data_IF_005402579341
#
_entry.id   IF_005402579341
#
_cell.length_a   1.000
_cell.length_b   1.000
_cell.length_c   1.000
_cell.angle_alpha   90.00
_cell.angle_beta   90.00
_cell.angle_gamma   90.00
#
_symmetry.space_group_name_H-M   'P 1'
#
loop_
_entity.id
_entity.type
_entity.pdbx_description
1 polymer ?
#
# COMPACT_ATOMS: atom_id res chain seq x y z
N UNK A 1 13.79 61.04 -30.05
CA UNK A 1 15.13 60.35 -29.19
C UNK A 1 14.37 58.98 -28.98
N UNK A 2 15.45 58.03 -29.64
CA UNK A 2 14.64 56.49 -29.03
C UNK A 2 15.00 56.43 -27.61
N UNK A 3 13.55 55.45 -27.00
CA UNK A 3 13.68 53.61 -26.90
C UNK A 3 12.60 53.13 -26.20
N UNK A 4 12.53 52.09 -26.87
CA UNK A 4 11.57 50.98 -26.95
C UNK A 4 11.78 50.61 -25.80
N UNK A 5 10.89 49.57 -24.96
CA UNK A 5 10.97 48.34 -24.09
C UNK A 5 9.52 48.11 -24.58
N UNK A 6 9.45 46.89 -25.36
CA UNK A 6 8.31 45.46 -24.85
C UNK A 6 8.50 45.12 -24.04
N UNK A 7 7.32 44.70 -23.05
CA UNK A 7 7.80 43.21 -22.21
C UNK A 7 6.10 42.34 -22.50
N UNK A 8 6.23 41.29 -22.74
CA UNK A 8 5.38 40.62 -23.73
C UNK A 8 5.31 39.43 -22.35
N UNK A 9 3.87 38.78 -22.08
CA UNK A 9 3.26 37.07 -21.45
C UNK A 9 2.88 38.37 -20.24
N UNK A 10 1.69 37.74 -19.38
CA UNK A 10 1.71 35.94 -19.47
C UNK A 10 -0.09 35.83 -19.51
N UNK A 11 -0.32 35.08 -20.48
CA UNK A 11 -2.08 34.39 -20.27
C UNK A 11 -2.11 33.47 -19.42
N UNK A 12 -2.52 33.69 -18.39
CA UNK A 12 -3.12 33.11 -17.46
C UNK A 12 -4.19 32.37 -17.73
N UNK A 13 -4.43 31.18 -18.43
CA UNK A 13 -4.53 30.58 -18.91
C UNK A 13 -5.35 29.30 -17.74
N UNK A 14 -5.94 29.22 -16.50
CA UNK A 14 -5.77 28.59 -15.28
C UNK A 14 -6.97 27.36 -15.58
N UNK A 15 -6.90 26.83 -16.98
CA UNK A 15 -7.35 25.20 -16.77
C UNK A 15 -7.33 24.26 -15.30
N UNK A 16 -8.84 24.70 -14.97
CA UNK A 16 -8.51 24.25 -13.71
C UNK A 16 -9.62 22.14 -14.45
N UNK A 17 -8.09 21.79 -14.17
CA UNK A 17 -8.64 20.23 -15.01
C UNK A 17 -9.20 19.75 -13.59
N UNK A 18 -10.62 19.65 -13.71
CA UNK A 18 -11.25 18.74 -12.33
C UNK A 18 -10.32 17.46 -12.69
N UNK A 19 -9.54 16.90 -11.65
CA UNK A 19 -9.10 15.50 -11.14
C UNK A 19 -10.13 15.40 -10.94
N UNK A 20 -11.17 14.46 -11.16
CA UNK A 20 -12.33 13.43 -10.51
C UNK A 20 -11.69 12.24 -9.86
N UNK A 21 -12.11 12.51 -9.04
CA UNK A 21 -11.22 11.33 -7.71
C UNK A 21 -11.48 9.99 -8.52
N UNK A 22 -10.82 9.22 -9.24
CA UNK A 22 -10.62 8.00 -9.65
C UNK A 22 -10.97 7.08 -8.81
N UNK A 23 -12.39 6.77 -8.59
CA UNK A 23 -12.81 5.58 -7.51
C UNK A 23 -12.29 4.21 -7.49
N UNK A 24 -11.60 4.22 -6.56
CA UNK A 24 -10.65 3.08 -6.68
C UNK A 24 -11.37 1.72 -6.46
N UNK A 25 -11.60 1.54 -7.48
CA UNK A 25 -12.20 -0.08 -7.85
C UNK A 25 -11.77 -1.17 -6.74
N UNK A 26 -12.30 -2.07 -6.02
CA UNK A 26 -11.52 -2.90 -5.49
C UNK A 26 -11.51 -4.69 -6.44
N UNK A 27 -10.17 -4.75 -6.47
CA UNK A 27 -10.35 -6.37 -7.39
C UNK A 27 -11.18 -7.32 -6.67
N UNK A 28 -11.58 -7.89 -7.72
CA UNK A 28 -11.95 -9.87 -7.71
C UNK A 28 -11.30 -10.11 -7.48
N UNK A 29 -11.25 -11.11 -6.78
CA UNK A 29 -10.32 -11.85 -6.23
C UNK A 29 -11.11 -12.84 -4.91
N UNK A 30 -10.44 -13.92 -4.73
CA UNK A 30 -11.18 -14.94 -3.64
C UNK A 30 -10.20 -15.29 -3.19
N UNK A 31 -9.55 -15.20 -1.79
CA UNK A 31 -8.65 -15.55 -0.90
C UNK A 31 -8.76 -16.67 0.10
N UNK A 32 -8.03 -17.51 0.35
CA UNK A 32 -7.85 -18.72 1.51
C UNK A 32 -6.70 -18.63 2.30
N UNK A 33 -7.06 -17.75 3.21
CA UNK A 33 -6.51 -17.37 4.70
C UNK A 33 -5.69 -19.15 5.23
N UNK A 34 -4.56 -19.30 5.38
CA UNK A 34 -3.51 -20.10 5.98
C UNK A 34 -3.40 -20.06 7.53
N UNK A 35 -3.68 -18.25 7.94
CA UNK A 35 -3.19 -18.14 9.61
C UNK A 35 -3.78 -17.09 9.80
N UNK A 36 -4.02 -16.41 10.90
CA UNK A 36 -3.91 -15.20 11.57
C UNK A 36 -4.97 -14.26 11.30
N UNK A 37 -5.79 -13.20 11.51
CA UNK A 37 -5.87 -11.67 11.07
C UNK A 37 -6.35 -11.53 9.90
N UNK A 38 -7.65 -11.23 9.27
CA UNK A 38 -8.06 -10.49 8.01
C UNK A 38 -7.73 -8.87 7.62
N UNK A 39 -7.58 -8.25 6.88
CA UNK A 39 -7.80 -7.30 6.61
C UNK A 39 -8.95 -6.28 6.84
N UNK A 40 -8.78 -5.79 8.09
CA UNK A 40 -9.92 -4.09 8.22
C UNK A 40 -10.22 -3.55 7.31
N UNK A 41 -11.53 -2.97 7.15
CA UNK A 41 -11.74 -1.36 6.54
C UNK A 41 -11.15 -0.50 7.43
N UNK A 42 -10.31 0.67 7.07
CA UNK A 42 -9.90 1.25 8.70
C UNK A 42 -10.98 2.85 8.01
N UNK A 43 -11.50 3.13 9.34
CA UNK A 43 -11.24 4.74 8.85
C UNK A 43 -10.61 5.49 9.99
N UNK A 44 -10.02 6.46 9.83
CA UNK A 44 -8.66 7.21 10.38
C UNK A 44 -7.57 7.53 10.00
N UNK A 45 -7.05 7.94 10.95
CA UNK A 45 -5.47 8.63 10.39
C UNK A 45 -4.57 7.89 11.51
N UNK A 46 -3.02 7.62 10.63
CA UNK A 46 -1.39 6.99 11.42
C UNK A 46 -0.90 7.96 11.27
N UNK A 47 0.10 8.09 12.30
CA UNK A 47 1.23 8.39 12.47
C UNK A 47 2.55 7.97 11.87
N UNK A 48 3.63 8.69 11.06
CA UNK A 48 4.37 7.62 10.29
C UNK A 48 5.52 8.52 10.15
N UNK A 49 6.54 8.84 10.94
CA UNK A 49 7.93 9.46 10.75
C UNK A 49 7.56 10.39 10.73
N UNK A 50 6.48 11.49 12.03
CA UNK A 50 6.02 12.39 11.90
C UNK A 50 4.96 13.12 11.17
N UNK A 51 4.41 12.41 10.07
CA UNK A 51 3.52 12.76 9.04
C UNK A 51 2.41 12.27 9.51
N UNK A 52 1.05 12.66 8.78
CA UNK A 52 -0.16 12.35 9.28
C UNK A 52 -0.73 11.37 7.66
N UNK A 53 -1.62 10.06 7.50
CA UNK A 53 -1.53 9.08 6.70
C UNK A 53 -2.79 8.76 7.02
N UNK A 54 -3.94 8.78 5.99
CA UNK A 54 -4.91 8.16 6.01
C UNK A 54 -4.73 6.49 5.42
N UNK A 55 -4.93 5.33 5.68
CA UNK A 55 -4.90 4.31 5.08
C UNK A 55 -6.22 3.78 5.11
N UNK A 56 -6.59 3.10 3.68
CA UNK A 56 -7.65 2.39 3.48
C UNK A 56 -8.44 1.54 4.35
N UNK A 57 -7.11 0.52 4.57
CA UNK A 57 -7.32 -0.74 5.30
C UNK A 57 -6.14 -1.14 6.25
N UNK A 58 -6.25 -2.03 7.46
CA UNK A 58 -5.73 -2.40 8.95
C UNK A 58 -5.98 -4.04 8.81
N UNK A 59 -4.34 -4.53 8.80
CA UNK A 59 -4.10 -5.69 9.01
C UNK A 59 -3.34 -5.70 10.37
N UNK A 60 -4.40 -6.35 11.31
CA UNK A 60 -3.72 -7.11 12.73
C UNK A 60 -2.97 -8.31 12.93
N UNK A 61 -1.68 -8.34 13.45
CA UNK A 61 -0.48 -9.28 12.89
C UNK A 61 -0.55 -10.02 13.94
N UNK A 62 -1.19 -11.15 13.32
CA UNK A 62 -0.70 -12.37 14.60
C UNK A 62 0.01 -13.10 13.70
N UNK A 63 1.37 -13.22 14.94
CA UNK A 63 2.18 -13.98 14.09
C UNK A 63 2.07 -15.94 13.91
N UNK A 64 2.64 -16.99 13.02
CA UNK A 64 2.45 -15.85 11.74
C UNK A 64 0.99 -16.02 10.80
N UNK A 65 0.87 -15.28 9.87
CA UNK A 65 0.06 -14.52 9.05
C UNK A 65 0.17 -14.49 7.44
N UNK A 66 -0.40 -15.50 7.11
CA UNK A 66 -0.63 -15.84 5.62
C UNK A 66 -1.61 -15.96 4.55
N UNK A 67 -2.20 -15.23 3.66
CA UNK A 67 -2.84 -15.19 2.49
C UNK A 67 -2.81 -15.63 1.29
N UNK A 68 -3.26 -16.60 0.58
CA UNK A 68 -3.08 -17.25 -0.65
C UNK A 68 -4.81 -16.82 -1.59
N UNK A 69 -4.15 -15.59 -2.51
CA UNK A 69 -5.62 -15.28 -3.32
C UNK A 69 -5.78 -15.68 -5.11
N UNK A 70 -6.43 -15.81 -5.39
CA UNK A 70 -6.74 -16.85 -6.54
C UNK A 70 -7.74 -15.35 -7.61
N UNK A 71 -6.92 -14.48 -8.26
CA UNK A 71 -7.16 -13.56 -9.72
C UNK A 71 -8.29 -14.12 -10.36
N UNK A 72 -9.67 -13.30 -10.32
CA UNK A 72 -10.79 -13.68 -10.33
C UNK A 72 -10.96 -12.61 -11.47
N UNK A 73 -10.09 -11.59 -12.31
CA UNK A 73 -9.75 -10.45 -13.38
C UNK A 73 -8.77 -10.40 -13.86
N UNK A 74 -8.45 -9.70 -14.80
CA UNK A 74 -6.64 -9.56 -14.96
C UNK A 74 -6.26 -8.52 -14.75
N UNK A 75 -5.45 -8.03 -14.32
CA UNK A 75 -4.50 -7.41 -13.03
C UNK A 75 -3.26 -6.99 -14.00
N UNK A 76 -2.59 -5.73 -14.10
CA UNK A 76 -1.25 -5.68 -14.65
C UNK A 76 -0.46 -5.80 -13.54
N UNK A 77 -0.38 -4.35 -12.45
CA UNK A 77 0.22 -4.08 -11.46
C UNK A 77 -0.77 -3.38 -10.26
N UNK A 78 -0.15 -4.40 -9.25
CA UNK A 78 -0.73 -3.61 -8.09
C UNK A 78 0.50 -2.97 -6.93
N UNK A 79 0.26 -1.78 -6.92
CA UNK A 79 0.98 -1.10 -5.98
C UNK A 79 0.69 -0.90 -4.71
N UNK A 80 1.21 -0.70 -3.69
CA UNK A 80 1.04 -1.31 -2.18
C UNK A 80 2.01 -0.14 -1.46
N UNK A 81 1.43 0.34 -0.45
CA UNK A 81 2.36 0.99 0.55
C UNK A 81 1.68 0.97 1.50
N UNK A 82 2.78 -0.24 2.21
CA UNK A 82 2.62 -0.35 3.90
C UNK A 82 3.22 0.52 4.95
N UNK A 83 2.66 0.93 5.78
CA UNK A 83 3.41 1.56 6.98
C UNK A 83 3.39 0.97 8.40
N UNK A 84 4.08 0.92 9.17
CA UNK A 84 3.60 0.89 10.50
C UNK A 84 3.60 2.06 11.37
N UNK A 85 2.99 2.50 12.26
CA UNK A 85 2.66 3.91 12.84
C UNK A 85 4.08 3.93 13.75
N UNK A 86 4.25 4.90 14.18
CA UNK A 86 5.41 5.50 15.31
C UNK A 86 5.31 5.08 16.83
N UNK A 87 3.57 4.86 16.96
CA UNK A 87 3.56 4.35 18.29
C UNK A 87 3.02 2.77 17.90
N UNK A 88 3.56 2.26 17.62
CA UNK A 88 3.29 0.77 17.48
C UNK A 88 4.28 0.02 18.13
N UNK A 89 4.37 -0.95 18.72
CA UNK A 89 5.44 -1.64 19.75
C UNK A 89 5.88 -2.65 18.74
N UNK A 90 5.75 -2.53 17.07
CA UNK A 90 6.56 -3.50 15.64
C UNK A 90 7.31 -2.87 15.36
N UNK A 91 8.48 -3.39 15.34
CA UNK A 91 10.26 -2.62 15.16
C UNK A 91 9.76 -2.69 13.84
N UNK A 92 9.64 -3.72 13.24
CA UNK A 92 9.68 -4.59 11.34
C UNK A 92 8.62 -5.79 11.29
N UNK A 93 8.34 -4.93 9.96
CA UNK A 93 7.57 -6.78 9.52
C UNK A 93 8.18 -7.47 8.00
N UNK A 94 8.71 -8.19 8.20
CA UNK A 94 8.71 -9.07 7.11
C UNK A 94 7.99 -9.53 6.12
N UNK A 95 7.49 -8.77 4.87
CA UNK A 95 6.63 -9.42 3.88
C UNK A 95 7.18 -10.10 2.48
N UNK A 96 6.84 -11.34 2.77
CA UNK A 96 7.40 -12.12 1.59
C UNK A 96 6.45 -12.36 0.51
N UNK A 97 6.10 -12.10 -0.49
CA UNK A 97 5.34 -11.97 -1.92
C UNK A 97 5.63 -13.33 -2.54
N UNK A 98 4.96 -14.35 -3.08
CA UNK A 98 4.91 -15.24 -4.34
C UNK A 98 3.86 -15.50 -5.09
N UNK A 99 4.36 -15.61 -6.32
CA UNK A 99 3.84 -15.63 -7.47
C UNK A 99 4.02 -16.81 -7.74
N UNK A 100 2.41 -17.82 -8.15
CA UNK A 100 2.95 -18.87 -8.63
C UNK A 100 3.43 -19.72 -8.15
N UNK A 101 3.31 -19.60 -6.39
CA UNK A 101 4.10 -20.96 -5.83
C UNK A 101 5.92 -20.40 -5.37
N UNK A 102 6.68 -19.01 -6.65
CA UNK A 102 7.43 -19.13 -6.12
C UNK A 102 7.67 -17.23 -5.99
N UNK A 103 8.66 -17.48 -4.38
CA UNK A 103 9.08 -15.92 -3.97
C UNK A 103 9.48 -15.30 -5.28
N UNK A 104 8.71 -13.96 -4.89
CA UNK A 104 9.13 -13.09 -6.48
C UNK A 104 9.75 -11.77 -5.50
N UNK A 105 9.46 -11.27 -4.71
CA UNK A 105 9.98 -10.30 -3.50
C UNK A 105 10.26 -10.78 -2.21
N UNK A 106 10.58 -10.04 -1.43
CA UNK A 106 10.98 -9.73 -0.24
C UNK A 106 10.99 -8.13 0.46
N UNK A 107 10.32 -7.50 0.65
CA UNK A 107 9.84 -6.44 1.60
C UNK A 107 10.53 -6.21 2.97
N UNK A 108 11.11 -5.53 3.46
CA UNK A 108 11.22 -5.15 5.00
C UNK A 108 10.15 -4.03 5.21
N UNK A 109 9.41 -3.90 6.51
CA UNK A 109 8.37 -2.60 6.73
C UNK A 109 9.19 -2.21 7.78
N UNK A 110 9.64 -1.35 7.97
CA UNK A 110 10.33 -0.72 9.29
C UNK A 110 9.30 0.34 9.87
N UNK A 111 9.01 0.70 11.23
CA UNK A 111 8.30 1.32 12.42
C UNK A 111 8.95 3.43 11.65
N UNK A 112 8.11 3.86 11.69
CA UNK A 112 8.20 5.06 10.90
C UNK A 112 8.34 5.29 9.37
N UNK A 113 8.37 4.38 8.93
CA UNK A 113 8.51 4.79 7.91
C UNK A 113 7.38 4.55 7.07
N UNK A 114 7.24 4.74 5.64
CA UNK A 114 5.87 4.27 4.78
C UNK A 114 7.51 3.69 3.69
N UNK A 115 6.35 2.57 3.09
CA UNK A 115 7.31 1.46 2.30
C UNK A 115 6.66 1.16 0.91
N UNK A 116 7.55 1.69 0.07
CA UNK A 116 6.29 1.37 -1.11
C UNK A 116 6.92 0.08 -2.23
N UNK A 117 6.37 -0.34 -2.47
CA UNK A 117 6.61 -1.64 -3.52
C UNK A 117 5.26 -1.74 -4.63
N UNK A 118 5.80 -1.96 -6.29
CA UNK A 118 4.74 -2.71 -7.10
C UNK A 118 4.93 -4.29 -7.12
N UNK A 119 4.25 -5.31 -7.66
CA UNK A 119 3.87 -6.01 -7.79
C UNK A 119 3.53 -6.23 -9.51
N UNK A 120 4.16 -7.25 -10.32
CA UNK A 120 3.54 -7.55 -11.53
C UNK A 120 2.69 -8.71 -11.43
N UNK A 121 1.77 -8.28 -11.94
CA UNK A 121 0.31 -9.75 -11.80
C UNK A 121 -0.08 -10.20 -13.00
N UNK A 122 0.94 -9.69 -14.27
CA UNK A 122 0.53 -9.54 -15.54
C UNK A 122 0.41 -11.54 -15.99
N UNK A 123 -0.59 -11.98 -16.47
CA UNK A 123 -0.98 -13.36 -16.62
C UNK A 123 -0.54 -14.28 -15.32
N UNK A 124 -0.89 -13.71 -14.29
CA UNK A 124 -0.42 -14.23 -12.97
C UNK A 124 -2.32 -14.82 -12.69
N UNK A 125 -2.66 -15.49 -11.66
CA UNK A 125 -3.31 -16.62 -11.44
C UNK A 125 -3.45 -16.89 -10.07
N UNK A 126 -2.69 -16.74 -9.35
CA UNK A 126 -2.14 -17.19 -7.72
C UNK A 126 -1.48 -16.64 -7.24
N UNK A 127 -1.37 -15.47 -6.17
CA UNK A 127 0.01 -15.25 -5.45
C UNK A 127 -0.21 -15.51 -3.73
N UNK A 128 0.74 -15.24 -3.05
CA UNK A 128 0.69 -15.69 -1.57
C UNK A 128 1.33 -14.67 -0.89
N UNK A 129 0.86 -13.83 -0.03
CA UNK A 129 1.78 -12.82 1.22
C UNK A 129 1.89 -13.30 2.29
N UNK A 130 3.32 -13.31 2.68
CA UNK A 130 3.47 -13.91 4.53
C UNK A 130 3.81 -12.86 4.80
N UNK A 131 3.62 -12.46 6.27
CA UNK A 131 3.78 -11.63 7.03
C UNK A 131 4.38 -11.74 8.23
N UNK A 132 5.73 -11.70 8.65
CA UNK A 132 6.43 -11.84 9.44
C UNK A 132 6.99 -11.12 10.55
N UNK A 133 6.40 -10.77 11.96
CA UNK A 133 6.68 -9.86 12.42
C UNK A 133 8.46 -9.84 13.35
N UNK A 134 8.76 -8.90 13.57
CA UNK A 134 10.34 -8.88 13.89
C UNK A 134 10.31 -7.94 15.09
N UNK A 135 10.52 -8.38 16.33
CA UNK A 135 10.86 -7.42 17.65
C UNK A 135 9.55 -7.21 18.65
N UNK A 136 9.08 -8.03 18.02
CA UNK A 136 7.57 -7.73 18.88
C UNK A 136 7.81 -8.28 20.53
N UNK A 137 7.42 -7.34 21.64
CA UNK A 137 7.73 -7.99 22.92
C UNK A 137 6.42 -8.20 23.70
N UNK A 138 4.53 -8.13 22.93
CA UNK A 138 3.86 -8.77 23.69
C UNK A 138 2.98 -7.52 24.35
N UNK A 139 2.94 -6.66 24.53
CA UNK A 139 2.16 -5.70 25.79
C UNK A 139 0.77 -5.29 25.18
N UNK A 140 0.29 -5.46 23.62
CA UNK A 140 -0.49 -5.49 23.18
C UNK A 140 -1.14 -4.55 22.20
N UNK A 141 -0.10 -2.90 22.31
CA UNK A 141 -0.38 -1.94 21.70
C UNK A 141 -0.03 -2.10 20.26
N UNK A 142 -1.32 -2.02 19.68
CA UNK A 142 -1.76 -1.82 18.02
C UNK A 142 -0.35 -2.46 17.30
N UNK A 143 -0.13 -3.27 17.43
CA UNK A 143 0.44 -4.66 16.73
C UNK A 143 -0.15 -4.51 15.07
N UNK A 144 -0.02 -3.75 14.06
CA UNK A 144 -0.94 -3.58 12.90
C UNK A 144 0.14 -3.03 12.46
N UNK A 145 0.27 -3.41 10.64
CA UNK A 145 0.60 -2.81 9.35
C UNK A 145 -1.01 -2.49 9.02
N UNK A 146 -0.62 -1.40 8.06
CA UNK A 146 -1.65 -0.42 7.59
C UNK A 146 -1.08 -0.28 5.89
N UNK A 147 -2.25 -0.31 5.31
CA UNK A 147 -2.23 -0.18 3.67
C UNK A 147 -2.80 0.84 3.07
N UNK A 148 -2.04 1.36 2.02
CA UNK A 148 -2.79 1.77 0.54
C UNK A 148 -2.64 1.20 -0.10
N UNK A 149 -3.73 0.58 -1.02
CA UNK A 149 -3.13 0.05 -2.61
C UNK A 149 -3.67 0.14 -4.03
N UNK A 150 -3.14 0.20 -4.47
CA UNK A 150 -4.29 0.78 -6.48
C UNK A 150 -3.54 0.00 -7.11
N UNK A 151 -4.61 -0.29 -7.90
CA UNK A 151 -4.89 -1.33 -9.03
C UNK A 151 -4.73 -1.14 -10.07
N UNK A 152 -3.59 -1.61 -10.88
CA UNK A 152 -3.77 -1.07 -12.20
C UNK A 152 -4.51 -2.43 -13.23
N UNK A 153 -5.01 -2.12 -13.75
CA UNK A 153 -6.06 -3.10 -15.09
C UNK A 153 -5.23 -3.10 -16.58
N UNK A 154 -5.86 -4.20 -17.23
CA UNK A 154 -5.62 -4.05 -19.08
C UNK A 154 -6.74 -3.85 -19.56
#
# INVERSE_FOLDING_TARGET
MWKKILAAGIIFSSSFLSFAPVEARQVRQDCVKISGYDWGRFNGSIVVGRKVYNPDVRLDLSNPFEVTCKLLENVSIVNVSLAIPDTSEIESVKVQIYIEGNLSKTVNILRGSVTAFSIDLRGVTNYTVSYQQIGYRGSGRDASIYAIQYWDYN
#
